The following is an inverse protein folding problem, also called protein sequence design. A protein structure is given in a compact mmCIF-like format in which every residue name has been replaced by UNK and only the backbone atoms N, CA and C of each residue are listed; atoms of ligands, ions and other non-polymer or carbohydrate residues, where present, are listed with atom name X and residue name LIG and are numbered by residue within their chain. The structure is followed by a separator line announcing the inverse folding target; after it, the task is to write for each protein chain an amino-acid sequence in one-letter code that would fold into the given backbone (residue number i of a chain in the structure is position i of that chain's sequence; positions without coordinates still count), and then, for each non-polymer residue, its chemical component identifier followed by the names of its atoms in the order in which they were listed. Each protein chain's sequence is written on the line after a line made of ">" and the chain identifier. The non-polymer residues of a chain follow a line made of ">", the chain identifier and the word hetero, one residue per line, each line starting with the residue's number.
data_IF_241116735355
#
_entry.id   IF_241116735355
#
_cell.length_a   1.000
_cell.length_b   1.000
_cell.length_c   1.000
_cell.angle_alpha   90.00
_cell.angle_beta   90.00
_cell.angle_gamma   90.00
#
_symmetry.space_group_name_H-M   'P 1'
#
loop_
_entity.id
_entity.type
_entity.pdbx_description
1 polymer ?
#
# COMPACT_ATOMS: atom_id res chain seq x y z
N UNK A 1 21.29 -17.38 -12.39
CA UNK A 1 20.84 -17.13 -11.10
C UNK A 1 19.51 -16.33 -11.99
N UNK A 2 17.96 -16.61 -11.40
CA UNK A 2 16.98 -16.01 -11.62
C UNK A 2 17.12 -14.00 -11.22
N UNK A 3 16.92 -13.26 -12.34
CA UNK A 3 16.41 -11.43 -12.00
C UNK A 3 15.59 -11.88 -10.75
N UNK A 4 15.81 -10.90 -9.98
CA UNK A 4 15.03 -9.99 -9.32
C UNK A 4 14.34 -9.08 -9.68
N UNK A 5 12.71 -8.98 -8.82
CA UNK A 5 11.90 -7.65 -9.69
C UNK A 5 12.44 -6.71 -9.86
N UNK A 6 13.49 -6.37 -9.10
CA UNK A 6 14.06 -4.90 -9.32
C UNK A 6 15.02 -4.94 -10.47
N UNK A 7 15.35 -5.82 -10.68
CA UNK A 7 16.45 -6.02 -12.02
C UNK A 7 15.85 -6.51 -13.45
N UNK A 8 14.17 -5.91 -13.64
CA UNK A 8 13.92 -6.39 -14.80
C UNK A 8 14.71 -5.69 -15.67
N UNK A 9 14.89 -5.92 -16.64
CA UNK A 9 14.64 -4.79 -18.01
C UNK A 9 14.23 -3.30 -18.04
N UNK A 10 12.88 -3.79 -17.93
CA UNK A 10 11.99 -2.73 -17.82
C UNK A 10 11.19 -2.67 -16.78
N UNK A 11 11.47 -2.70 -15.31
CA UNK A 11 11.04 -2.14 -14.32
C UNK A 11 9.58 -1.23 -14.26
N UNK A 12 8.58 -1.68 -13.89
CA UNK A 12 7.31 -1.05 -14.12
C UNK A 12 6.97 -1.01 -12.60
N UNK A 13 6.95 -0.45 -11.62
CA UNK A 13 6.16 -0.39 -10.20
C UNK A 13 4.90 0.46 -10.00
N UNK A 14 4.54 -0.10 -8.50
CA UNK A 14 3.39 1.09 -8.74
C UNK A 14 4.05 1.48 -6.55
N UNK A 15 3.45 2.42 -6.14
CA UNK A 15 3.57 3.16 -5.18
C UNK A 15 2.21 3.58 -4.59
N UNK A 16 1.86 3.48 -3.40
CA UNK A 16 0.22 3.27 -3.15
C UNK A 16 0.89 4.24 -1.74
N UNK A 17 -0.01 5.57 -2.04
CA UNK A 17 0.39 6.47 -0.49
C UNK A 17 1.53 7.42 -1.46
N UNK A 18 1.17 8.57 -1.20
CA UNK A 18 1.57 9.96 -1.48
C UNK A 18 2.62 10.62 -0.65
N UNK A 19 2.38 9.85 0.49
CA UNK A 19 3.25 10.78 1.62
C UNK A 19 4.68 10.78 1.75
N UNK A 20 5.28 11.33 2.43
CA UNK A 20 7.08 11.38 2.78
C UNK A 20 7.79 10.32 2.36
N UNK A 21 7.01 8.92 2.62
CA UNK A 21 7.85 7.63 2.70
C UNK A 21 7.65 7.30 1.38
N UNK A 22 5.95 7.40 0.68
CA UNK A 22 5.27 6.97 -0.76
C UNK A 22 6.31 7.60 -2.06
N UNK A 23 6.91 9.35 -1.87
CA UNK A 23 7.15 9.78 -2.73
C UNK A 23 9.12 9.74 -2.36
N UNK A 24 9.67 9.46 -1.36
CA UNK A 24 10.48 8.93 -1.50
C UNK A 24 10.99 7.59 -2.06
N UNK A 25 10.20 6.38 -1.73
CA UNK A 25 10.00 5.21 -2.52
C UNK A 25 9.89 5.43 -4.17
N UNK A 26 9.11 6.46 -4.44
CA UNK A 26 9.08 6.49 -5.70
C UNK A 26 10.09 7.16 -6.53
N UNK A 27 10.92 7.97 -5.91
CA UNK A 27 12.19 8.74 -6.18
C UNK A 27 13.18 7.85 -6.41
N UNK A 28 13.13 6.96 -5.11
CA UNK A 28 14.29 5.39 -5.26
C UNK A 28 14.22 5.07 -6.53
N UNK A 29 13.20 4.56 -6.66
CA UNK A 29 12.56 3.76 -7.77
C UNK A 29 12.53 4.43 -9.23
N UNK A 30 12.68 5.97 -9.29
CA UNK A 30 13.33 6.42 -10.79
C UNK A 30 14.70 6.39 -10.46
N UNK A 31 15.78 6.31 -9.70
CA UNK A 31 16.69 6.65 -9.73
C UNK A 31 17.26 4.98 -10.25
N UNK A 32 16.85 3.99 -10.45
CA UNK A 32 16.91 3.00 -11.01
C UNK A 32 17.22 2.85 -12.49
N UNK A 33 18.23 2.87 -13.54
CA UNK A 33 18.34 2.98 -14.70
C UNK A 33 17.48 1.90 -15.50
N UNK A 34 16.84 1.32 -14.86
CA UNK A 34 15.98 0.29 -15.36
C UNK A 34 14.33 0.68 -15.80
N UNK A 35 14.40 1.42 -14.83
CA UNK A 35 12.82 2.43 -15.00
C UNK A 35 12.34 2.62 -15.81
N UNK A 36 11.16 2.13 -16.06
CA UNK A 36 10.47 2.20 -17.31
C UNK A 36 9.58 3.50 -16.79
N UNK A 37 8.69 2.92 -15.76
CA UNK A 37 7.36 3.50 -15.09
C UNK A 37 7.15 3.35 -13.45
N UNK A 38 6.47 4.56 -12.72
CA UNK A 38 6.27 4.44 -11.44
C UNK A 38 4.95 4.83 -11.75
N UNK A 39 3.61 4.01 -11.12
CA UNK A 39 2.84 4.55 -10.50
C UNK A 39 2.35 4.87 -9.05
N UNK A 40 1.87 6.33 -9.29
CA UNK A 40 2.15 6.63 -7.63
C UNK A 40 0.64 7.09 -7.97
N UNK A 41 -0.35 6.09 -6.77
CA UNK A 41 -1.12 6.06 -6.02
C UNK A 41 -1.65 6.88 -5.03
N UNK A 42 -2.81 7.50 -5.05
CA UNK A 42 -2.86 8.70 -3.85
C UNK A 42 -4.34 9.35 -3.70
N UNK A 43 -5.11 9.88 -2.62
CA UNK A 43 -6.27 10.66 -3.75
C UNK A 43 -5.74 12.16 -3.71
N UNK A 44 -4.84 12.44 -3.73
CA UNK A 44 -4.47 14.04 -4.31
C UNK A 44 -2.77 13.61 -4.37
N UNK A 45 -2.54 13.01 -5.72
CA UNK A 45 -1.26 13.15 -6.63
C UNK A 45 -1.07 14.62 -7.00
N UNK A 46 -0.24 14.97 -6.79
CA UNK A 46 0.25 16.46 -7.13
C UNK A 46 1.76 15.96 -8.72
N UNK A 47 1.17 16.44 -9.49
CA UNK A 47 2.63 16.38 -11.10
C UNK A 47 3.39 16.70 -10.56
N UNK A 48 4.28 15.40 -11.16
CA UNK A 48 5.38 15.11 -11.14
C UNK A 48 6.49 15.79 -12.63
N UNK A 49 8.17 16.38 -12.25
CA UNK A 49 8.34 16.56 -13.34
C UNK A 49 8.66 15.31 -14.42
N UNK A 50 8.97 14.24 -13.57
CA UNK A 50 9.30 12.92 -14.36
C UNK A 50 7.96 12.00 -15.17
N UNK A 51 8.45 12.39 -16.09
CA UNK A 51 7.30 12.21 -17.51
C UNK A 51 6.83 10.20 -17.14
N UNK A 52 7.68 9.58 -16.69
CA UNK A 52 7.74 7.89 -15.97
C UNK A 52 6.87 7.60 -14.82
N UNK A 53 6.38 9.08 -13.90
CA UNK A 53 5.35 8.95 -13.07
C UNK A 53 3.87 8.94 -13.61
N UNK A 54 3.08 7.65 -13.45
CA UNK A 54 2.23 7.47 -13.49
C UNK A 54 1.11 8.44 -12.87
N UNK A 55 0.49 9.08 -12.60
CA UNK A 55 -0.29 9.96 -11.56
C UNK A 55 -1.73 9.11 -10.97
N UNK A 56 -2.46 8.26 -10.27
CA UNK A 56 -3.54 7.29 -10.15
C UNK A 56 -4.71 7.87 -9.47
N UNK A 57 -5.77 8.13 -9.10
CA UNK A 57 -6.35 8.48 -8.06
C UNK A 57 -7.07 6.89 -7.46
N UNK A 58 -6.73 6.76 -6.11
CA UNK A 58 -7.12 5.83 -5.20
C UNK A 58 -7.12 6.27 -3.86
N UNK A 59 -8.36 6.18 -3.12
CA UNK A 59 -8.96 5.82 -1.51
C UNK A 59 -9.26 4.81 -1.09
N UNK A 60 -8.52 4.69 -0.08
CA UNK A 60 -8.79 3.27 1.22
C UNK A 60 -9.97 2.98 1.36
N UNK A 61 -10.99 4.22 1.54
CA UNK A 61 -12.39 4.22 1.98
C UNK A 61 -13.21 3.83 0.64
N UNK A 62 -13.12 3.33 -0.23
CA UNK A 62 -13.63 3.94 -1.74
C UNK A 62 -13.40 2.42 -2.95
N UNK A 63 -13.28 0.90 -2.29
CA UNK A 63 -13.12 0.12 -3.04
C UNK A 63 -13.06 -0.22 -4.19
N UNK A 64 -14.31 0.78 -5.30
CA UNK A 64 -14.12 0.99 -6.42
C UNK A 64 -13.10 1.76 -7.24
N UNK A 65 -12.62 2.23 -6.45
CA UNK A 65 -11.04 3.34 -6.90
C UNK A 65 -9.95 2.47 -7.29
N UNK A 66 -10.39 1.40 -6.40
CA UNK A 66 -8.30 0.16 -6.36
C UNK A 66 -8.60 -0.32 -7.45
N UNK A 67 -9.91 -0.78 -7.85
CA UNK A 67 -10.33 -1.45 -9.42
C UNK A 67 -9.84 -0.50 -10.44
N UNK A 68 -10.62 0.78 -10.39
CA UNK A 68 -10.80 1.68 -11.72
C UNK A 68 -8.92 2.06 -11.41
N UNK A 69 -8.18 2.43 -10.72
CA UNK A 69 -6.66 2.54 -10.57
C UNK A 69 -6.06 0.89 -11.54
N UNK A 70 -6.42 -0.03 -11.06
CA UNK A 70 -5.91 -1.34 -11.27
C UNK A 70 -5.77 -1.57 -12.90
N UNK A 71 -7.19 -1.33 -13.52
CA UNK A 71 -7.66 -0.88 -14.62
C UNK A 71 -6.59 -0.33 -15.57
N UNK A 72 -6.98 1.34 -15.20
CA UNK A 72 -6.14 2.55 -15.68
C UNK A 72 -4.73 2.39 -15.90
N UNK A 73 -4.40 1.42 -14.95
CA UNK A 73 -3.23 0.99 -15.14
C UNK A 73 -3.13 -0.03 -16.70
N UNK A 74 -2.95 -1.52 -16.17
CA UNK A 74 -3.25 -1.98 -17.48
C UNK A 74 -3.68 -1.64 -18.82
N UNK A 75 -4.00 -0.65 -18.73
CA UNK A 75 -4.09 -0.09 -20.35
C UNK A 75 -2.86 0.56 -20.63
N UNK A 76 -2.13 0.72 -20.19
CA UNK A 76 -0.46 1.87 -19.97
C UNK A 76 0.53 0.68 -20.03
N UNK A 77 0.57 -0.28 -18.96
CA UNK A 77 1.25 -1.53 -19.10
C UNK A 77 1.07 -2.85 -19.40
N UNK A 78 2.28 -3.23 -19.42
CA UNK A 78 1.78 -4.84 -19.93
C UNK A 78 2.00 -5.71 -18.05
N UNK A 79 3.08 -5.77 -17.14
CA UNK A 79 3.00 -5.97 -16.23
C UNK A 79 3.58 -4.75 -14.50
N UNK A 80 3.82 -5.59 -13.88
CA UNK A 80 4.31 -5.19 -12.80
C UNK A 80 5.10 -5.72 -11.97
N UNK A 81 6.26 -4.93 -11.54
CA UNK A 81 7.54 -6.17 -10.83
C UNK A 81 6.92 -6.05 -9.77
N UNK A 82 7.11 -4.67 -9.09
CA UNK A 82 6.52 -4.29 -8.14
C UNK A 82 5.37 -3.30 -7.32
N UNK A 83 4.81 -3.69 -6.41
CA UNK A 83 4.17 -2.99 -5.85
C UNK A 83 3.56 -2.81 -4.20
N UNK A 84 4.28 -1.53 -4.01
CA UNK A 84 4.43 -1.41 -2.79
C UNK A 84 3.73 -0.10 -1.85
N UNK A 85 2.61 -0.93 -1.14
CA UNK A 85 1.43 -0.03 -0.35
C UNK A 85 2.26 0.94 1.00
N UNK A 86 2.55 2.07 0.78
CA UNK A 86 3.08 2.79 2.28
C UNK A 86 1.42 3.44 2.89
N UNK A 87 0.39 3.14 2.67
CA UNK A 87 -1.13 3.81 3.26
C UNK A 87 -1.03 2.98 4.29
N UNK A 88 -1.59 3.61 5.53
CA UNK A 88 -1.82 3.61 6.70
C UNK A 88 -1.96 4.28 7.67
N UNK A 89 -2.84 3.95 8.77
CA UNK A 89 -3.50 5.40 9.67
C UNK A 89 -3.48 5.09 10.93
N UNK A 90 -2.86 5.58 11.79
CA UNK A 90 -2.64 5.65 13.67
C UNK A 90 -3.63 6.23 14.06
N UNK A 91 -4.26 7.40 13.80
CA UNK A 91 -4.91 8.51 14.12
C UNK A 91 -4.97 9.34 12.92
N UNK A 92 -6.46 10.04 12.92
CA UNK A 92 -7.09 11.42 12.00
C UNK A 92 -7.65 12.35 13.41
N UNK A 93 -7.03 13.30 12.28
CA UNK A 93 -8.70 14.48 13.20
C UNK A 93 -8.53 14.81 14.47
N UNK A 94 -9.31 13.85 15.37
CA UNK A 94 -9.97 14.19 16.41
C UNK A 94 -9.17 12.79 17.41
N UNK A 95 -9.50 11.56 16.12
CA UNK A 95 -9.28 10.11 16.68
C UNK A 95 -8.13 10.29 17.27
N UNK A 96 -7.51 10.04 18.09
CA UNK A 96 -6.45 9.43 18.94
C UNK A 96 -6.28 7.93 19.25
N UNK A 97 -5.36 7.06 19.04
CA UNK A 97 -5.08 5.76 19.34
C UNK A 97 -5.63 5.49 20.89
N UNK A 98 -6.41 4.98 21.62
CA UNK A 98 -7.25 4.24 22.41
C UNK A 98 -6.14 3.89 23.52
N UNK A 99 -6.04 4.70 24.90
CA UNK A 99 -5.09 4.03 26.05
C UNK A 99 -6.01 2.66 26.60
N UNK A 100 -7.21 2.66 26.70
CA UNK A 100 -7.97 1.65 27.56
C UNK A 100 -9.25 0.82 27.09
N UNK A 101 -9.89 0.03 26.88
CA UNK A 101 -10.23 -0.91 26.49
C UNK A 101 -11.98 -0.17 26.48
N UNK A 102 -12.19 0.61 27.25
CA UNK A 102 -13.53 1.53 27.32
C UNK A 102 -13.47 2.67 26.02
N UNK A 103 -12.31 3.25 25.88
CA UNK A 103 -11.45 4.20 24.99
C UNK A 103 -12.06 3.63 23.27
N UNK A 104 -12.33 2.09 23.16
CA UNK A 104 -12.59 1.98 22.11
C UNK A 104 -14.09 2.70 21.64
N UNK A 105 -13.98 3.34 20.43
CA UNK A 105 -15.13 3.76 19.33
C UNK A 105 -15.04 2.78 18.04
N UNK A 106 -16.43 2.06 17.80
CA UNK A 106 -16.78 1.51 16.95
C UNK A 106 -16.59 2.06 15.80
N UNK A 107 -17.08 3.37 15.29
CA UNK A 107 -17.07 3.62 13.63
C UNK A 107 -15.34 4.01 13.61
N UNK A 108 -14.59 4.68 14.06
CA UNK A 108 -13.28 4.97 13.83
C UNK A 108 -12.20 3.60 13.88
N UNK A 109 -13.13 2.42 14.66
CA UNK A 109 -12.05 0.94 14.96
C UNK A 109 -12.61 0.37 13.46
N UNK A 110 -13.65 0.81 13.36
CA UNK A 110 -13.92 0.51 11.48
C UNK A 110 -13.02 0.67 10.50
N UNK A 111 -13.15 1.68 10.40
CA UNK A 111 -12.27 2.46 9.42
C UNK A 111 -10.78 2.52 9.51
N UNK A 112 -9.98 2.14 11.02
CA UNK A 112 -8.64 1.68 11.05
C UNK A 112 -8.87 0.48 10.19
N UNK A 113 -9.84 -0.50 10.53
CA UNK A 113 -9.71 -1.83 9.95
C UNK A 113 -9.65 -2.02 8.36
N UNK A 114 -11.04 -1.20 8.03
CA UNK A 114 -10.96 -0.99 6.37
C UNK A 114 -9.60 -0.29 5.99
N UNK A 115 -9.13 0.52 6.82
CA UNK A 115 -7.57 1.13 5.82
C UNK A 115 -6.33 0.43 6.06
N UNK A 116 -5.93 0.22 7.22
CA UNK A 116 -5.16 -1.00 7.57
C UNK A 116 -4.91 -2.17 7.49
N UNK A 117 -5.85 -3.06 7.25
CA UNK A 117 -5.95 -3.99 6.60
C UNK A 117 -7.12 -4.76 5.63
N UNK A 118 -7.66 -4.10 5.08
CA UNK A 118 -8.69 -4.29 4.07
C UNK A 118 -8.29 -4.31 2.85
N UNK A 119 -7.53 -2.56 2.90
CA UNK A 119 -7.36 -1.85 1.36
C UNK A 119 -6.14 -2.67 1.07
N UNK A 120 -5.12 -3.16 1.83
CA UNK A 120 -3.97 -4.19 1.70
C UNK A 120 -4.24 -5.16 0.41
N UNK A 121 -5.27 -6.12 1.04
CA UNK A 121 -5.42 -7.38 0.78
C UNK A 121 -6.24 -6.61 -0.50
N UNK A 122 -7.38 -6.01 -1.01
CA UNK A 122 -8.15 -5.42 -1.67
C UNK A 122 -7.12 -5.02 -3.19
N UNK A 123 -6.02 -4.28 -3.00
CA UNK A 123 -4.98 -3.98 -3.75
C UNK A 123 -3.77 -5.07 -4.10
N UNK A 124 -4.23 -6.05 -3.38
CA UNK A 124 -2.95 -7.13 -3.80
C UNK A 124 -3.82 -7.72 -4.72
N UNK A 125 -5.23 -7.85 -4.66
CA UNK A 125 -6.28 -8.54 -5.41
C UNK A 125 -6.43 -8.02 -6.52
N UNK A 126 -7.01 -6.79 -6.55
CA UNK A 126 -6.70 -5.54 -8.12
C UNK A 126 -5.74 -6.04 -8.81
N UNK A 127 -4.65 -5.59 -8.37
CA UNK A 127 -3.30 -6.18 -9.13
C UNK A 127 -2.59 -7.19 -9.23
N UNK A 128 -3.38 -7.75 -8.79
CA UNK A 128 -2.62 -9.46 -8.93
C UNK A 128 -2.25 -9.74 -10.83
N UNK A 129 -3.41 -9.76 -11.28
CA UNK A 129 -2.93 -10.12 -12.80
C UNK A 129 -1.97 -9.26 -13.43
N UNK A 130 -1.73 -8.08 -13.10
CA UNK A 130 -0.37 -7.32 -13.30
C UNK A 130 0.76 -7.62 -12.70
N UNK A 131 1.02 -8.13 -11.43
CA UNK A 131 2.35 -8.85 -10.78
C UNK A 131 2.32 -10.04 -11.52
N UNK A 132 1.24 -11.09 -11.73
CA UNK A 132 1.54 -12.36 -12.61
C UNK A 132 1.94 -12.54 -13.42
N UNK A 133 1.89 -11.34 -14.41
CA UNK A 133 2.38 -11.21 -15.82
C UNK A 133 3.73 -10.29 -15.58
N UNK A 134 4.19 -9.52 -14.09
CA UNK A 134 5.21 -9.36 -14.00
C UNK A 134 6.76 -9.89 -13.50
N UNK A 135 6.58 -11.36 -13.69
CA UNK A 135 7.67 -12.46 -13.02
C UNK A 135 9.09 -12.24 -13.22
N UNK A 136 9.98 -11.97 -12.17
CA UNK A 136 9.16 -12.39 -10.69
C UNK A 136 8.51 -11.08 -10.32
N UNK A 137 7.00 -11.06 -9.84
CA UNK A 137 6.56 -9.97 -9.31
C UNK A 137 6.17 -9.71 -7.67
N UNK A 138 6.43 -9.02 -6.98
CA UNK A 138 6.29 -8.64 -5.34
C UNK A 138 5.14 -7.31 -4.77
N UNK A 139 4.40 -7.91 -3.93
CA UNK A 139 3.41 -6.90 -3.50
C UNK A 139 4.29 -6.97 -2.47
N UNK A 140 4.62 -5.53 -1.48
CA UNK A 140 4.70 -5.20 -0.16
C UNK A 140 3.86 -4.17 0.22
N UNK A 141 3.40 -4.51 1.76
CA UNK A 141 3.29 -3.25 2.49
C UNK A 141 3.60 -3.02 3.95
N UNK A 142 3.51 -2.19 4.14
CA UNK A 142 4.18 -1.68 5.38
C UNK A 142 3.42 -1.89 6.59
N UNK A 143 3.74 -2.54 7.51
CA UNK A 143 2.85 -3.13 8.48
C UNK A 143 3.50 -2.53 9.87
N UNK A 144 3.30 -3.00 10.78
CA UNK A 144 4.18 -2.59 12.01
C UNK A 144 4.51 -3.34 13.49
N UNK A 145 5.54 -3.24 13.85
CA UNK A 145 6.07 -4.08 14.94
C UNK A 145 4.74 -4.08 15.82
N UNK A 146 3.88 -2.91 16.29
CA UNK A 146 2.69 -3.41 17.49
C UNK A 146 1.82 -4.23 16.71
N UNK A 147 1.94 -4.61 15.65
CA UNK A 147 0.59 -5.65 15.10
C UNK A 147 1.26 -7.35 15.04
N UNK A 148 2.37 -7.42 16.23
CA UNK A 148 3.01 -8.73 16.56
C UNK A 148 2.13 -8.81 17.98
N UNK A 149 1.14 -10.16 18.09
CA UNK A 149 0.66 -10.85 19.15
C UNK A 149 1.29 -11.13 20.02
N UNK A 150 2.48 -12.02 19.43
CA UNK A 150 3.33 -12.01 20.64
C UNK A 150 4.36 -11.34 21.43
N UNK A 151 4.63 -9.73 20.31
CA UNK A 151 5.17 -9.19 20.97
C UNK A 151 5.06 -7.93 21.90
N UNK A 152 3.12 -7.96 21.86
CA UNK A 152 2.38 -6.58 22.63
C UNK A 152 2.38 -6.81 24.13
N UNK A 153 3.63 -6.15 24.68
CA UNK A 153 3.66 -6.12 26.18
C UNK A 153 3.36 -4.82 26.98
N UNK A 154 3.07 -3.60 26.39
CA UNK A 154 2.75 -2.39 26.64
C UNK A 154 1.37 -2.00 26.49
N UNK A 155 0.44 -2.78 25.57
CA UNK A 155 -0.98 -2.54 25.30
C UNK A 155 -1.12 -1.32 24.82
N UNK A 156 -2.47 -0.83 24.95
CA UNK A 156 -2.97 0.45 23.98
C UNK A 156 -2.92 0.21 22.75
N UNK A 157 -3.75 1.11 21.97
CA UNK A 157 -3.86 1.61 20.52
C UNK A 157 -4.59 0.11 20.01
N UNK A 158 -5.75 0.27 20.73
CA UNK A 158 -6.25 -1.32 20.68
C UNK A 158 -6.65 -1.57 18.84
N UNK A 159 -7.08 -0.46 18.25
CA UNK A 159 -7.83 -1.14 16.96
C UNK A 159 -6.69 -0.74 15.99
N UNK A 160 -5.28 -0.33 16.13
CA UNK A 160 -4.32 -0.05 15.16
C UNK A 160 -3.31 -1.25 15.06
N UNK A 161 -3.41 -1.68 16.35
CA UNK A 161 -2.50 -2.98 16.75
C UNK A 161 -3.24 -4.15 15.94
N UNK A 162 -4.70 -3.91 16.03
CA UNK A 162 -5.42 -4.71 15.94
C UNK A 162 -5.90 -5.00 14.18
N UNK A 163 -5.89 -3.63 13.80
CA UNK A 163 -6.00 -3.92 12.17
C UNK A 163 -4.45 -3.89 11.51
N UNK A 164 -3.34 -4.04 12.11
CA UNK A 164 -2.30 -4.32 11.81
C UNK A 164 -1.71 -6.00 12.27
N UNK A 165 -2.42 -6.63 13.26
CA UNK A 165 -2.58 -8.23 13.09
C UNK A 165 -3.04 -8.49 12.30
N UNK A 166 -4.30 -7.63 11.54
CA UNK A 166 -5.11 -8.21 10.32
C UNK A 166 -4.83 -7.91 9.36
N UNK A 167 -4.10 -7.52 9.25
CA UNK A 167 -3.28 -7.17 7.95
C UNK A 167 -2.01 -8.08 7.53
N UNK A 168 -1.10 -8.56 8.56
CA UNK A 168 -0.11 -9.38 8.53
C UNK A 168 -1.14 -10.67 8.26
N UNK A 169 -2.07 -11.22 8.70
CA UNK A 169 -2.55 -12.39 8.66
C UNK A 169 -3.45 -12.38 7.09
N UNK A 170 -4.19 -11.20 6.69
CA UNK A 170 -4.51 -11.33 5.09
C UNK A 170 -3.69 -11.51 4.23
N UNK A 171 -2.45 -10.44 4.26
CA UNK A 171 -1.39 -11.08 3.09
C UNK A 171 -0.34 -11.94 3.44
N UNK A 172 -0.82 -12.99 4.63
CA UNK A 172 0.23 -14.05 4.04
C UNK A 172 -0.89 -15.44 4.28
N UNK A 173 -2.12 -15.46 4.26
CA UNK A 173 -3.14 -16.14 3.72
C UNK A 173 -3.26 -16.32 1.93
#
# INVERSE_FOLDING_TARGET
>A
MAKGPLQSDNLCAVVVGNGAVGNALCEALLALENTRSVALLGRHVEPWDDERVVPLFVDALEPDSIVAAALALEERVQCVQVLINTVGVLHWDKYLPEKRLRDIDTAPALQAFQINALFPALLADAFSPLLRKGQPGIFASLSARVGSISDNQLGGWYSYRASKAAQNMLLRT
#
